data_IF_269990402462
#
_entry.id   IF_269990402462
#
_cell.length_a   1.000
_cell.length_b   1.000
_cell.length_c   1.000
_cell.angle_alpha   90.00
_cell.angle_beta   90.00
_cell.angle_gamma   90.00
#
_symmetry.space_group_name_H-M   'P 1'
#
loop_
_entity.id
_entity.type
_entity.pdbx_description
1 polymer ?
#
# COMPACT_ATOMS: atom_id res chain seq x y z
N UNK A 1 12.95 9.28 69.85
CA UNK A 1 12.26 9.78 69.66
C UNK A 1 11.30 9.59 68.64
N UNK A 2 10.12 8.67 68.71
CA UNK A 2 9.47 8.66 67.23
C UNK A 2 8.62 9.23 66.64
N UNK A 3 9.10 10.08 65.74
CA UNK A 3 7.78 10.94 65.22
C UNK A 3 6.88 9.85 64.77
N UNK A 4 5.30 10.55 65.41
CA UNK A 4 4.17 9.32 64.74
C UNK A 4 3.83 10.23 63.45
N UNK A 5 3.84 9.54 62.52
CA UNK A 5 2.77 10.03 61.44
C UNK A 5 2.01 9.96 61.25
N UNK A 6 0.65 11.22 61.05
CA UNK A 6 -0.52 11.22 61.32
C UNK A 6 -0.98 10.24 59.91
N UNK A 7 -2.53 9.76 60.44
CA UNK A 7 -3.17 8.56 59.11
C UNK A 7 -3.00 9.50 58.20
N UNK A 8 -3.44 10.53 58.08
CA UNK A 8 -3.38 11.57 56.69
C UNK A 8 -2.19 11.66 56.06
N UNK A 9 -1.10 12.20 56.22
CA UNK A 9 0.03 11.31 55.45
C UNK A 9 0.04 10.59 54.42
N UNK A 10 -0.42 9.00 55.20
CA UNK A 10 -0.47 8.07 54.81
C UNK A 10 -1.22 7.90 53.62
N UNK A 11 -2.58 8.62 53.49
CA UNK A 11 -3.04 8.75 52.76
C UNK A 11 -3.14 9.61 51.44
N UNK A 12 -2.11 10.34 51.40
CA UNK A 12 -1.57 10.99 50.42
C UNK A 12 -0.72 10.81 49.83
N UNK A 13 0.32 9.55 50.21
CA UNK A 13 1.33 8.97 49.95
C UNK A 13 0.87 7.68 48.89
N UNK A 14 -0.82 7.30 48.93
CA UNK A 14 -1.25 6.21 48.80
C UNK A 14 -1.50 6.40 47.58
N UNK A 15 -2.52 7.80 47.43
CA UNK A 15 -3.23 8.05 46.16
C UNK A 15 -1.98 8.52 45.20
N UNK A 16 -0.49 8.61 45.26
CA UNK A 16 0.26 9.28 44.62
C UNK A 16 0.98 7.88 43.59
N UNK A 17 0.83 6.72 43.82
CA UNK A 17 1.20 5.47 43.52
C UNK A 17 -0.01 5.40 42.58
N UNK A 18 -1.51 5.94 42.36
CA UNK A 18 -2.39 5.16 41.51
C UNK A 18 -2.15 5.47 40.12
N UNK A 19 -1.20 6.81 39.30
CA UNK A 19 -1.10 7.38 37.93
C UNK A 19 -0.65 6.90 37.30
N UNK A 20 0.24 5.68 37.27
CA UNK A 20 1.04 5.29 36.32
C UNK A 20 0.15 4.90 35.09
N UNK A 21 -0.59 5.84 34.18
CA UNK A 21 -0.71 5.83 32.95
C UNK A 21 -0.07 5.24 32.21
N UNK A 22 -0.24 3.74 32.63
CA UNK A 22 0.34 3.00 31.27
C UNK A 22 -0.21 3.07 30.04
N UNK A 23 0.41 4.17 28.90
CA UNK A 23 -0.12 3.95 27.94
C UNK A 23 0.27 2.67 26.83
N UNK A 24 -0.60 2.22 27.38
CA UNK A 24 -0.56 0.70 26.40
C UNK A 24 -0.51 1.12 24.87
N UNK A 25 0.56 1.16 24.56
CA UNK A 25 0.88 1.41 22.68
C UNK A 25 0.04 0.12 22.50
N UNK A 26 -1.59 0.60 21.81
CA UNK A 26 -2.15 -0.45 20.85
C UNK A 26 -1.41 -0.92 19.73
N UNK A 27 -0.63 -1.91 20.00
CA UNK A 27 0.13 -2.37 18.58
C UNK A 27 -1.47 -2.63 17.55
N UNK A 28 -1.50 -1.64 16.58
CA UNK A 28 -2.60 -1.90 16.04
C UNK A 28 -1.73 -2.73 14.55
N UNK A 29 -2.36 -3.87 14.82
CA UNK A 29 -1.91 -5.08 13.98
C UNK A 29 -2.32 -4.33 12.56
N UNK A 30 -1.86 -3.57 11.79
CA UNK A 30 -2.21 -3.35 10.43
C UNK A 30 -2.29 -4.28 9.44
N UNK A 31 -3.17 -4.19 8.63
CA UNK A 31 -3.44 -5.20 7.92
C UNK A 31 -2.38 -5.15 6.31
N UNK A 32 -1.48 -6.21 5.95
CA UNK A 32 -0.55 -6.31 5.03
C UNK A 32 -1.55 -5.88 3.68
N UNK A 33 -1.60 -4.76 3.29
CA UNK A 33 -2.17 -4.76 1.76
C UNK A 33 -1.09 -5.30 0.36
N UNK A 34 0.21 -4.96 0.38
CA UNK A 34 0.85 -5.44 -0.49
C UNK A 34 2.21 -5.94 -0.02
N UNK A 35 2.84 -6.85 -0.66
CA UNK A 35 4.05 -7.39 -0.62
C UNK A 35 5.13 -7.13 -1.70
N UNK A 36 6.40 -7.01 -1.98
CA UNK A 36 7.01 -6.61 -2.93
C UNK A 36 8.37 -7.71 -2.40
N UNK A 37 8.07 -8.49 -3.10
CA UNK A 37 9.57 -9.44 -3.43
C UNK A 37 10.53 -9.02 -4.37
N UNK A 38 11.55 -9.19 -3.86
CA UNK A 38 12.62 -9.30 -5.00
C UNK A 38 12.85 -10.95 -5.08
N UNK A 39 13.45 -11.46 -6.40
CA UNK A 39 13.91 -12.60 -7.19
C UNK A 39 14.95 -11.79 -7.70
N UNK A 40 16.05 -12.86 -7.50
CA UNK A 40 17.48 -12.55 -7.63
C UNK A 40 17.89 -14.08 -8.44
N UNK A 41 18.11 -14.41 -9.92
CA UNK A 41 18.17 -15.53 -9.79
C UNK A 41 16.96 -16.87 -9.41
N UNK A 42 17.90 -17.86 -9.61
CA UNK A 42 17.31 -19.02 -8.74
C UNK A 42 17.10 -19.03 -6.88
N UNK A 43 16.75 -18.40 -6.22
CA UNK A 43 16.72 -17.88 -4.99
C UNK A 43 15.55 -16.88 -5.04
N UNK A 44 14.97 -17.42 -4.45
CA UNK A 44 13.31 -16.48 -4.08
C UNK A 44 14.38 -15.70 -2.41
N UNK A 45 14.74 -14.24 -3.00
CA UNK A 45 15.43 -13.48 -1.70
C UNK A 45 14.17 -13.32 -0.33
N UNK A 46 14.38 -13.78 1.07
CA UNK A 46 13.56 -14.13 2.49
C UNK A 46 13.53 -12.51 2.29
N UNK A 47 13.95 -11.25 1.52
CA UNK A 47 13.30 -9.99 2.21
C UNK A 47 12.31 -9.60 1.36
N UNK A 48 10.87 -9.57 2.15
CA UNK A 48 9.87 -9.33 1.04
C UNK A 48 9.40 -7.80 2.25
N UNK A 49 9.53 -6.88 1.31
CA UNK A 49 9.18 -5.16 2.25
C UNK A 49 7.24 -5.56 1.96
N UNK A 50 7.02 -5.46 3.07
CA UNK A 50 5.59 -5.85 3.49
C UNK A 50 4.65 -4.38 3.96
N UNK A 51 3.28 -3.97 2.85
CA UNK A 51 3.44 -2.51 3.18
C UNK A 51 1.81 -2.29 3.41
N UNK A 52 1.20 -1.48 4.64
CA UNK A 52 -0.25 -1.36 4.60
C UNK A 52 -0.63 -0.40 3.63
N UNK A 53 -2.20 -0.11 3.97
CA UNK A 53 -3.00 0.81 3.06
C UNK A 53 -2.03 2.19 3.53
N UNK A 54 -2.49 2.34 4.92
CA UNK A 54 -1.70 3.86 5.34
C UNK A 54 -0.35 3.90 5.01
N UNK A 55 0.56 3.01 5.30
CA UNK A 55 1.86 3.27 4.44
C UNK A 55 1.81 3.78 2.86
N UNK A 56 0.98 2.98 2.19
CA UNK A 56 1.11 3.67 0.87
C UNK A 56 0.18 5.02 0.81
N UNK A 57 -0.83 5.19 1.40
CA UNK A 57 -1.26 6.53 1.58
C UNK A 57 -0.36 7.74 2.24
N UNK A 58 0.97 7.52 2.88
CA UNK A 58 1.90 8.55 3.56
C UNK A 58 2.82 8.76 1.63
N UNK A 59 2.94 8.21 0.87
CA UNK A 59 3.82 8.28 -0.38
C UNK A 59 3.12 9.34 -0.76
N UNK A 60 3.79 10.05 -2.20
CA UNK A 60 2.79 11.33 -2.57
C UNK A 60 1.96 10.25 -3.34
N UNK A 61 1.03 11.05 -3.75
CA UNK A 61 -0.72 10.40 -4.29
C UNK A 61 -0.54 11.29 -5.49
N UNK A 62 -0.91 10.83 -6.55
CA UNK A 62 -1.00 11.03 -8.15
C UNK A 62 -2.70 10.97 -7.93
N UNK A 63 -3.70 11.75 -8.94
CA UNK A 63 -4.76 11.63 -9.16
C UNK A 63 -4.99 11.95 -10.75
N UNK A 64 -5.47 10.01 -11.59
CA UNK A 64 -5.69 10.30 -12.76
C UNK A 64 -7.44 10.36 -12.74
N UNK A 65 -7.57 10.78 -13.84
CA UNK A 65 -9.11 10.96 -14.28
C UNK A 65 -9.18 9.83 -15.53
N UNK A 66 -9.17 8.69 -15.72
CA UNK A 66 -9.94 8.29 -16.95
C UNK A 66 -11.01 7.07 -16.48
N UNK A 67 -11.42 6.82 -18.11
CA UNK A 67 -12.08 6.02 -18.19
C UNK A 67 -11.59 4.19 -18.54
N UNK A 68 -12.18 3.64 -17.92
CA UNK A 68 -11.85 2.34 -18.10
C UNK A 68 -12.63 1.13 -18.66
N UNK A 69 -12.43 -0.26 -18.94
CA UNK A 69 -13.23 -0.95 -19.56
C UNK A 69 -14.32 -1.43 -18.41
N UNK A 70 -13.54 -1.18 -17.30
CA UNK A 70 -14.52 -1.83 -16.08
C UNK A 70 -15.54 -0.94 -15.65
N UNK A 71 -16.08 0.07 -15.62
CA UNK A 71 -16.15 1.29 -15.45
C UNK A 71 -17.09 2.22 -16.32
N UNK A 72 -18.01 2.42 -15.61
CA UNK A 72 -19.11 3.66 -16.60
C UNK A 72 -18.67 5.14 -16.79
N UNK A 73 -17.92 5.25 -18.04
CA UNK A 73 -17.81 6.53 -18.10
C UNK A 73 -16.34 6.81 -17.03
N UNK A 74 -15.62 7.99 -17.13
CA UNK A 74 -14.46 8.58 -16.20
C UNK A 74 -14.56 8.52 -15.01
N UNK A 75 -13.55 7.86 -14.34
CA UNK A 75 -13.82 8.26 -12.71
C UNK A 75 -12.33 8.46 -12.20
N UNK A 76 -12.08 9.09 -11.30
CA UNK A 76 -10.87 9.40 -10.66
C UNK A 76 -10.51 8.73 -10.14
N UNK A 77 -9.37 8.29 -10.04
CA UNK A 77 -8.66 7.27 -9.31
C UNK A 77 -7.53 7.88 -8.51
N UNK A 78 -7.24 7.61 -7.39
CA UNK A 78 -5.97 8.29 -6.19
C UNK A 78 -4.73 7.09 -5.55
N UNK A 79 -3.64 7.21 -5.89
CA UNK A 79 -2.56 6.54 -5.33
C UNK A 79 -0.90 7.06 -5.49
N UNK A 80 -0.52 6.37 -4.72
CA UNK A 80 1.12 6.40 -5.48
C UNK A 80 1.03 5.96 -6.60
N UNK A 81 2.07 6.78 -7.53
CA UNK A 81 3.13 6.14 -8.36
C UNK A 81 3.20 4.77 -8.44
N UNK A 82 3.21 3.62 -9.37
CA UNK A 82 3.92 2.55 -9.19
C UNK A 82 5.29 2.27 -9.10
N UNK A 83 6.00 3.42 -10.11
CA UNK A 83 7.36 3.74 -9.54
C UNK A 83 8.24 3.86 -8.20
N UNK A 84 7.46 4.71 -7.54
CA UNK A 84 7.42 5.13 -6.42
C UNK A 84 7.67 4.39 -5.36
N UNK A 85 6.46 3.52 -5.25
CA UNK A 85 6.54 2.18 -4.26
C UNK A 85 7.56 1.58 -4.26
N UNK A 86 7.86 0.68 -5.85
CA UNK A 86 8.94 0.20 -6.36
C UNK A 86 10.22 0.77 -5.71
N UNK A 87 10.70 1.99 -5.60
CA UNK A 87 11.67 2.94 -5.56
C UNK A 87 11.98 2.49 -3.78
N UNK A 88 10.79 2.21 -2.97
CA UNK A 88 10.90 1.45 -1.77
C UNK A 88 12.04 0.25 -1.38
N UNK A 89 12.21 -0.25 -2.71
CA UNK A 89 12.79 -1.44 -2.58
C UNK A 89 14.19 -1.10 -3.35
N UNK A 90 15.40 -1.57 -2.98
CA UNK A 90 17.14 -1.46 -3.02
C UNK A 90 16.90 -1.85 -4.57
N UNK A 91 16.05 -2.47 -4.95
CA UNK A 91 16.69 -3.27 -6.85
C UNK A 91 15.93 -2.85 -7.89
N UNK A 92 17.11 -2.74 -8.82
CA UNK A 92 16.64 -2.18 -10.11
C UNK A 92 15.39 -3.42 -10.91
N UNK A 93 14.41 -3.01 -10.98
CA UNK A 93 13.04 -4.22 -12.18
C UNK A 93 14.21 -3.98 -13.25
N UNK A 94 14.13 -5.03 -14.44
CA UNK A 94 14.16 -5.57 -16.20
C UNK A 94 12.50 -5.37 -15.95
N UNK A 95 11.14 -6.02 -15.33
CA UNK A 95 10.26 -5.75 -15.27
C UNK A 95 9.60 -6.41 -13.58
N UNK A 96 8.81 -6.14 -13.49
CA UNK A 96 7.86 -7.28 -12.55
C UNK A 96 6.69 -7.63 -12.66
N UNK A 97 6.67 -8.49 -12.06
CA UNK A 97 5.30 -9.55 -12.22
C UNK A 97 4.04 -9.25 -11.08
N UNK A 98 3.22 -8.68 -11.53
CA UNK A 98 1.82 -8.11 -10.56
C UNK A 98 1.02 -9.27 -10.39
N UNK A 99 0.56 -9.94 -9.38
CA UNK A 99 0.09 -10.69 -8.18
C UNK A 99 -1.30 -10.93 -7.56
N UNK A 100 -2.39 -11.01 -8.02
CA UNK A 100 -3.86 -10.42 -7.94
C UNK A 100 -4.02 -11.39 -6.61
N UNK A 101 -5.11 -11.19 -5.42
CA UNK A 101 -5.20 -12.24 -4.94
C UNK A 101 -5.40 -13.27 -4.91
N UNK A 102 -6.56 -13.45 -5.99
CA UNK A 102 -7.08 -14.65 -6.82
C UNK A 102 -6.37 -16.08 -7.78
N UNK A 103 -4.64 -15.05 -7.50
CA UNK A 103 -3.44 -15.37 -8.62
C UNK A 103 -3.13 -15.06 -9.50
N UNK A 104 -4.09 -14.35 -10.46
CA UNK A 104 -3.54 -14.04 -11.74
C UNK A 104 -2.40 -13.18 -11.80
N UNK A 105 -1.39 -13.43 -12.85
CA UNK A 105 0.12 -13.33 -12.91
C UNK A 105 -0.01 -12.31 -13.92
N UNK A 106 0.52 -11.10 -14.39
CA UNK A 106 1.28 -10.68 -15.51
C UNK A 106 2.39 -10.03 -15.46
N UNK A 107 3.51 -10.04 -16.12
CA UNK A 107 4.43 -9.16 -15.94
C UNK A 107 4.26 -7.63 -16.94
N UNK A 108 5.02 -6.83 -16.21
CA UNK A 108 4.86 -5.07 -16.54
C UNK A 108 6.17 -5.12 -16.73
N UNK A 109 6.62 -4.54 -18.23
CA UNK A 109 7.39 -3.58 -18.51
C UNK A 109 8.42 -2.85 -17.47
N UNK A 110 9.64 -2.54 -16.89
CA UNK A 110 9.95 -1.45 -16.75
C UNK A 110 10.03 -0.15 -17.36
N UNK A 111 9.63 -0.21 -18.39
CA UNK A 111 9.19 0.78 -19.74
C UNK A 111 7.43 1.44 -19.04
N UNK A 112 6.98 0.99 -18.92
CA UNK A 112 5.39 0.91 -18.39
C UNK A 112 5.71 2.13 -17.33
N UNK A 113 6.06 1.69 -16.23
CA UNK A 113 6.32 2.54 -14.90
C UNK A 113 6.65 3.53 -14.85
N UNK A 114 8.09 3.57 -15.90
CA UNK A 114 9.38 4.59 -16.01
C UNK A 114 8.99 5.66 -16.29
N UNK A 115 7.90 5.59 -17.37
CA UNK A 115 7.54 6.48 -18.82
C UNK A 115 6.04 6.58 -18.82
N UNK A 116 4.92 6.31 -17.72
CA UNK A 116 3.78 6.15 -18.02
C UNK A 116 3.91 6.25 -16.60
N UNK A 117 2.74 7.66 -16.44
CA UNK A 117 2.52 8.03 -15.00
C UNK A 117 1.59 6.40 -14.55
N UNK A 118 1.81 5.25 -13.94
CA UNK A 118 0.89 4.31 -13.47
C UNK A 118 0.78 4.65 -11.95
N UNK A 119 -0.71 4.25 -11.47
CA UNK A 119 -0.67 4.65 -10.11
C UNK A 119 -1.20 2.83 -9.45
N UNK A 120 -0.99 2.89 -8.87
CA UNK A 120 -1.54 2.07 -7.29
C UNK A 120 -3.03 2.64 -6.99
N UNK A 121 -3.84 2.96 -7.69
CA UNK A 121 -4.89 2.68 -7.12
C UNK A 121 -5.36 2.45 -5.78
N UNK A 122 -5.71 3.29 -4.67
CA UNK A 122 -6.22 3.13 -3.45
C UNK A 122 -7.80 3.77 -3.19
N UNK A 123 -8.24 4.58 -4.13
CA UNK A 123 -9.51 5.48 -4.24
C UNK A 123 -10.31 5.39 -5.18
N UNK A 124 -11.57 5.07 -5.72
CA UNK A 124 -12.23 5.55 -6.83
C UNK A 124 -13.22 6.57 -6.61
N UNK A 125 -13.32 7.89 -7.05
CA UNK A 125 -14.13 8.64 -6.65
C UNK A 125 -14.55 9.32 -5.35
N UNK A 126 -12.95 9.72 -4.51
CA UNK A 126 -12.75 9.60 -3.58
C UNK A 126 -13.44 8.95 -2.51
N UNK A 127 -13.32 7.61 -2.74
CA UNK A 127 -13.99 6.32 -1.71
C UNK A 127 -13.49 5.19 -1.66
N UNK A 128 -12.51 4.76 -0.70
CA UNK A 128 -11.09 3.54 -0.28
C UNK A 128 -12.16 2.36 -1.59
N UNK A 129 -11.09 1.74 -1.90
CA UNK A 129 -11.72 0.56 -2.76
C UNK A 129 -11.32 -0.23 -2.12
N UNK A 130 -12.32 -1.35 -2.05
CA UNK A 130 -13.11 -2.72 -1.21
C UNK A 130 -12.74 -3.72 -2.46
N UNK A 131 -12.73 -4.79 -2.06
CA UNK A 131 -13.01 -6.22 -2.60
C UNK A 131 -13.50 -5.80 -3.37
N UNK A 132 -15.23 -5.50 -3.31
CA UNK A 132 -15.88 -5.62 -4.08
C UNK A 132 -16.15 -4.42 -5.05
N UNK A 133 -15.26 -3.58 -5.37
CA UNK A 133 -14.80 -2.12 -5.96
C UNK A 133 -13.22 -2.26 -6.72
N UNK A 134 -12.78 -3.60 -6.86
CA UNK A 134 -11.57 -3.98 -7.50
C UNK A 134 -10.20 -3.80 -6.36
N UNK A 135 -10.62 -3.74 -5.12
CA UNK A 135 -9.73 -3.45 -4.28
C UNK A 135 -9.19 -4.63 -3.37
N UNK A 136 -8.09 -4.29 -2.60
CA UNK A 136 -7.70 -3.00 -1.71
C UNK A 136 -6.81 -2.12 -2.74
N UNK A 137 -6.01 -2.38 -3.89
CA UNK A 137 -5.30 -1.70 -4.79
C UNK A 137 -5.46 -2.12 -5.93
N UNK A 138 -5.48 -1.69 -6.90
CA UNK A 138 -5.60 -1.66 -8.61
C UNK A 138 -4.73 -0.83 -9.16
N UNK A 139 -3.53 -1.07 -10.40
CA UNK A 139 -3.06 -0.95 -11.22
C UNK A 139 -4.17 0.21 -12.15
N UNK A 140 -3.81 1.13 -12.47
CA UNK A 140 -4.54 2.22 -13.37
C UNK A 140 -3.92 2.75 -14.21
N UNK A 141 -3.71 2.67 -15.22
CA UNK A 141 -3.10 3.44 -16.06
C UNK A 141 -3.65 4.84 -16.75
N UNK A 142 -3.20 5.73 -17.20
CA UNK A 142 -3.79 7.12 -17.68
C UNK A 142 -4.42 7.02 -19.53
N UNK A 143 -5.41 6.10 -19.54
CA UNK A 143 -5.92 5.86 -20.84
C UNK A 143 -6.63 7.13 -21.40
N UNK A 144 -7.58 7.80 -20.66
CA UNK A 144 -7.77 9.27 -20.96
C UNK A 144 -7.46 10.12 -21.83
N UNK A 145 -6.27 9.87 -21.22
CA UNK A 145 -4.76 11.50 -21.48
C UNK A 145 -4.09 10.19 -22.50
N UNK A 146 -3.83 9.23 -22.32
CA UNK A 146 -3.40 8.13 -23.17
C UNK A 146 -3.59 7.41 -24.02
N UNK A 147 -4.50 7.92 -25.32
CA UNK A 147 -5.57 6.65 -26.00
C UNK A 147 -4.56 5.71 -26.37
N UNK A 148 -3.08 5.89 -27.08
CA UNK A 148 -2.24 4.84 -27.30
C UNK A 148 -2.50 3.61 -26.39
N UNK A 149 -2.68 3.92 -25.27
CA UNK A 149 -2.30 2.59 -23.93
C UNK A 149 -3.84 1.90 -24.28
N UNK A 150 -5.01 2.24 -25.28
CA UNK A 150 -6.22 1.27 -25.18
C UNK A 150 -6.02 0.13 -25.93
N UNK A 151 -4.42 -0.98 -25.52
CA UNK A 151 -4.70 -1.67 -25.85
C UNK A 151 -4.89 -3.15 -24.66
N UNK A 152 -4.58 -4.56 -25.24
CA UNK A 152 -4.83 -5.36 -24.65
C UNK A 152 -3.76 -5.59 -24.08
N UNK A 153 -2.23 -5.55 -24.17
CA UNK A 153 -1.48 -5.56 -23.31
C UNK A 153 -1.52 -4.18 -22.13
N UNK A 154 -1.88 -3.13 -22.12
CA UNK A 154 -2.19 -2.52 -20.84
C UNK A 154 -3.47 -2.83 -19.66
N UNK A 155 -4.30 -3.25 -20.53
CA UNK A 155 -5.46 -3.63 -20.03
C UNK A 155 -5.11 -4.74 -19.07
N UNK A 156 -4.46 -5.73 -19.64
CA UNK A 156 -4.75 -6.78 -19.17
C UNK A 156 -3.12 -6.75 -17.50
N UNK A 157 -2.57 -5.59 -17.68
CA UNK A 157 -1.45 -5.40 -16.89
C UNK A 157 -2.49 -4.42 -15.91
N UNK A 158 -3.20 -4.09 -16.04
CA UNK A 158 -4.55 -3.38 -14.99
C UNK A 158 -5.06 -4.36 -13.53
N UNK A 159 -3.80 -4.71 -13.31
CA UNK A 159 -4.34 -6.17 -12.35
C UNK A 159 -5.35 -5.24 -10.88
N UNK A 160 -6.33 -5.79 -10.67
CA UNK A 160 -7.21 -5.20 -9.79
C UNK A 160 -7.12 -6.11 -8.93
N UNK A 161 -7.27 -5.86 -7.51
CA UNK A 161 -7.14 -7.18 -6.20
C UNK A 161 -5.52 -7.07 -6.02
N UNK A 162 -4.72 -6.27 -6.21
CA UNK A 162 -3.28 -6.55 -6.66
C UNK A 162 -2.94 -6.83 -4.79
N UNK A 163 -1.90 -7.62 -4.56
CA UNK A 163 -1.57 -8.20 -3.38
C UNK A 163 -0.23 -8.25 -3.36
N UNK A 164 0.57 -8.63 -5.01
CA UNK A 164 2.20 -8.79 -4.21
C UNK A 164 2.41 -8.30 -5.65
N UNK A 165 3.96 -7.31 -5.87
CA UNK A 165 4.77 -7.09 -6.81
C UNK A 165 5.98 -7.84 -6.83
N UNK A 166 6.24 -8.93 -7.83
CA UNK A 166 7.75 -9.26 -7.73
C UNK A 166 8.46 -8.80 -8.35
N UNK A 167 9.89 -8.88 -7.89
CA UNK A 167 11.07 -7.94 -9.27
C UNK A 167 11.79 -8.59 -9.69
N UNK A 168 11.94 -8.51 -10.64
CA UNK A 168 13.48 -9.43 -11.57
C UNK A 168 14.25 -8.19 -11.66
N UNK A 169 15.27 -8.54 -11.84
CA UNK A 169 16.16 -7.81 -12.12
C UNK A 169 17.08 -8.21 -13.78
#
# INVERSE_FOLDING_TARGET
MLYKLSKRTYLFLLLALLSTNTIAARVVNEEIALIISEHSGSVTNKHALQLTIKQLQALPQLEIKTQTRWTQGEKRFKGPLLRDVLALSAKKARYITAVAINGYRVDIPSQDYLNIDVILALTQADKPLTLRTKGPIWIIYPWSARPELEQGAYYSRAVWQLSTLEIYE
#
